data_IF_309301363305
#
_entry.id   IF_309301363305
#
_cell.length_a   1.000
_cell.length_b   1.000
_cell.length_c   1.000
_cell.angle_alpha   90.00
_cell.angle_beta   90.00
_cell.angle_gamma   90.00
#
_symmetry.space_group_name_H-M   'P 1'
#
loop_
_entity.id
_entity.type
_entity.pdbx_description
1 polymer ?
#
# COMPACT_ATOMS: atom_id res chain seq x y z
N UNK A 1 -1.45 -13.76 55.82
CA UNK A 1 -0.70 -13.29 54.77
C UNK A 1 -0.63 -14.12 53.43
N UNK A 2 -1.33 -14.27 52.36
CA UNK A 2 -0.80 -14.96 50.73
C UNK A 2 0.25 -14.18 49.94
N UNK A 3 1.13 -14.50 50.45
CA UNK A 3 2.42 -13.50 49.50
C UNK A 3 2.59 -14.48 47.87
N UNK A 4 2.93 -13.99 46.78
CA UNK A 4 2.65 -15.24 45.72
C UNK A 4 4.66 -14.61 45.23
N UNK A 5 4.99 -15.72 45.23
CA UNK A 5 6.10 -15.54 44.33
C UNK A 5 6.32 -15.57 42.81
N UNK A 6 6.92 -14.79 42.40
CA UNK A 6 6.85 -14.17 40.77
C UNK A 6 8.01 -13.80 40.56
N UNK A 7 8.56 -14.80 39.63
CA UNK A 7 10.74 -14.24 39.55
C UNK A 7 10.93 -14.26 40.50
N UNK A 8 11.39 -14.96 41.88
CA UNK A 8 12.06 -14.54 42.67
C UNK A 8 11.92 -13.71 43.80
N UNK A 9 10.74 -12.67 43.40
CA UNK A 9 10.84 -11.95 44.13
C UNK A 9 8.98 -12.27 44.57
N UNK A 10 8.88 -11.91 46.31
CA UNK A 10 7.43 -11.94 46.89
C UNK A 10 6.77 -10.82 46.89
N UNK A 11 5.33 -10.86 46.36
CA UNK A 11 4.24 -9.70 45.64
C UNK A 11 2.97 -10.14 47.00
N UNK A 12 2.85 -8.72 46.98
CA UNK A 12 1.38 -8.33 48.13
C UNK A 12 0.14 -8.82 47.26
N UNK A 13 -0.66 -8.93 47.76
CA UNK A 13 -2.20 -9.14 46.78
C UNK A 13 -2.16 -7.60 46.20
N UNK A 14 -1.89 -6.40 46.59
CA UNK A 14 -2.03 -4.52 46.56
C UNK A 14 -1.37 -4.84 45.39
N UNK A 15 -0.04 -5.42 45.23
CA UNK A 15 1.04 -5.37 44.24
C UNK A 15 0.88 -6.09 42.87
N UNK A 16 0.26 -7.04 42.96
CA UNK A 16 -0.54 -7.95 42.36
C UNK A 16 -1.27 -7.06 41.46
N UNK A 17 -2.76 -6.93 42.42
CA UNK A 17 -4.03 -5.92 41.78
C UNK A 17 -3.10 -4.68 40.84
N UNK A 18 -2.45 -3.86 41.74
CA UNK A 18 -2.04 -2.97 40.79
C UNK A 18 -1.19 -3.24 39.32
N UNK A 19 -0.57 -4.34 39.09
CA UNK A 19 0.30 -5.05 38.28
C UNK A 19 -0.65 -4.78 37.02
N UNK A 20 -1.76 -5.94 37.73
CA UNK A 20 -3.02 -5.90 36.71
C UNK A 20 -3.90 -4.69 36.22
N UNK A 21 -4.15 -3.45 37.15
CA UNK A 21 -4.34 -2.90 36.91
C UNK A 21 -3.70 -1.93 35.69
N UNK A 22 -2.38 -1.74 36.05
CA UNK A 22 -1.97 -1.02 34.73
C UNK A 22 -1.63 -1.81 33.29
N UNK A 23 -1.77 -3.24 33.32
CA UNK A 23 -1.80 -4.09 32.61
C UNK A 23 -3.41 -3.99 31.62
N UNK A 24 -4.08 -4.59 32.16
CA UNK A 24 -5.77 -4.32 31.74
C UNK A 24 -5.65 -2.76 31.23
N UNK A 25 -5.85 -1.48 32.32
CA UNK A 25 -5.68 -0.72 31.60
C UNK A 25 -4.76 -0.20 30.03
N UNK A 26 -3.53 -0.68 29.93
CA UNK A 26 -2.87 -0.08 29.03
C UNK A 26 -3.63 -1.08 27.64
N UNK A 27 -4.05 -2.62 28.34
CA UNK A 27 -4.87 -2.96 26.67
C UNK A 27 -6.01 -2.84 26.45
N UNK A 28 -6.96 -1.65 27.71
CA UNK A 28 -8.29 -1.35 27.06
C UNK A 28 -7.50 0.23 26.12
N UNK A 29 -6.95 0.93 27.01
CA UNK A 29 -6.38 2.35 26.51
C UNK A 29 -5.93 1.97 24.91
N UNK A 30 -5.21 1.44 24.21
CA UNK A 30 -4.58 1.38 23.34
C UNK A 30 -5.59 0.87 22.29
N UNK A 31 -6.54 0.49 22.16
CA UNK A 31 -7.55 0.70 21.38
C UNK A 31 -8.27 1.74 20.61
N UNK A 32 -9.03 2.60 21.69
CA UNK A 32 -9.32 3.80 22.10
C UNK A 32 -8.45 4.69 21.61
N UNK A 33 -7.02 4.67 22.09
CA UNK A 33 -6.29 5.68 21.36
C UNK A 33 -6.10 5.79 19.72
N UNK A 34 -6.02 4.85 19.30
CA UNK A 34 -6.02 4.19 17.68
C UNK A 34 -6.77 4.68 17.17
N UNK A 35 -8.10 4.41 17.57
CA UNK A 35 -9.22 5.18 16.76
C UNK A 35 -9.44 7.06 17.17
N UNK A 36 -8.96 7.19 17.82
CA UNK A 36 -8.38 8.61 18.02
C UNK A 36 -7.84 9.18 16.92
N UNK A 37 -6.67 8.72 17.35
CA UNK A 37 -5.45 9.14 15.78
C UNK A 37 -5.88 8.92 14.29
N UNK A 38 -6.62 7.57 14.37
CA UNK A 38 -7.12 7.62 13.35
C UNK A 38 -7.60 8.70 12.76
N UNK A 39 -8.60 9.05 13.36
CA UNK A 39 -9.64 10.49 12.75
C UNK A 39 -8.79 11.69 13.08
N UNK A 40 -7.99 12.20 13.94
CA UNK A 40 -6.61 13.18 13.69
C UNK A 40 -6.32 13.22 12.11
N UNK A 41 -5.63 11.68 12.08
CA UNK A 41 -4.77 11.66 10.64
C UNK A 41 -5.79 12.05 9.78
N UNK A 42 -6.74 11.69 9.23
CA UNK A 42 -8.20 11.28 8.22
C UNK A 42 -8.27 12.94 8.27
N UNK A 43 -8.12 13.72 9.26
CA UNK A 43 -8.80 15.56 9.37
C UNK A 43 -7.46 16.42 8.96
N UNK A 44 -5.79 15.47 9.26
CA UNK A 44 -5.23 16.22 8.18
C UNK A 44 -4.92 15.87 6.97
N UNK A 45 -4.97 14.83 6.75
CA UNK A 45 -5.03 14.27 5.47
C UNK A 45 -6.20 14.60 4.79
N UNK A 46 -7.19 15.32 5.03
CA UNK A 46 -8.37 15.75 4.02
C UNK A 46 -8.00 17.16 4.29
N UNK A 47 -7.51 17.92 4.91
CA UNK A 47 -6.81 19.58 5.34
C UNK A 47 -6.17 19.96 3.52
N UNK A 48 -6.96 20.85 2.98
CA UNK A 48 -5.79 21.16 1.93
C UNK A 48 -4.96 21.70 2.49
N UNK A 49 -3.89 21.35 1.40
CA UNK A 49 -1.89 21.42 1.29
C UNK A 49 -2.39 22.29 1.37
N UNK A 50 -1.86 23.58 2.00
CA UNK A 50 -1.07 24.70 1.73
C UNK A 50 -0.22 24.82 0.45
N UNK A 51 -0.15 25.51 -0.32
CA UNK A 51 1.03 25.83 -1.57
C UNK A 51 2.83 25.94 -0.72
N UNK A 52 2.96 24.91 -0.70
CA UNK A 52 4.50 25.40 0.78
C UNK A 52 4.38 24.05 1.17
N UNK A 53 3.35 23.10 1.53
CA UNK A 53 3.88 22.07 2.85
C UNK A 53 4.04 20.30 1.45
N UNK A 54 3.63 20.72 0.11
CA UNK A 54 4.05 19.89 -1.17
C UNK A 54 5.74 19.00 -0.71
N UNK A 55 6.61 19.99 -0.25
CA UNK A 55 7.98 19.81 0.01
C UNK A 55 8.32 19.40 1.39
N UNK A 56 7.45 19.20 2.25
CA UNK A 56 7.88 18.24 3.43
C UNK A 56 8.01 17.00 3.42
N UNK A 57 9.05 17.08 4.39
CA UNK A 57 9.86 15.45 4.63
C UNK A 57 8.17 14.68 5.17
N UNK A 58 6.98 15.07 6.14
CA UNK A 58 6.37 14.68 6.45
C UNK A 58 5.17 14.07 5.41
N UNK A 59 5.24 14.82 3.86
CA UNK A 59 4.27 14.60 3.58
C UNK A 59 5.20 12.93 2.74
N UNK A 60 4.51 12.19 3.15
CA UNK A 60 4.86 10.59 2.88
C UNK A 60 3.70 10.53 2.13
N UNK A 61 3.72 10.90 0.38
CA UNK A 61 3.32 9.94 -0.46
C UNK A 61 3.95 9.09 -0.85
N UNK A 62 2.93 8.31 -1.29
CA UNK A 62 3.06 6.64 -1.43
C UNK A 62 4.19 6.07 -2.18
N UNK A 63 5.22 7.45 -2.44
CA UNK A 63 6.43 6.98 -3.23
C UNK A 63 7.48 6.74 -2.17
N UNK A 64 7.55 7.15 -0.65
CA UNK A 64 9.03 7.03 -0.58
C UNK A 64 9.43 5.54 -0.50
N UNK A 65 8.52 4.57 -0.35
CA UNK A 65 8.67 3.20 0.06
C UNK A 65 8.58 1.85 -1.37
N UNK A 66 8.82 3.05 -2.35
CA UNK A 66 8.45 2.49 -3.52
C UNK A 66 9.98 1.95 -4.63
N UNK A 67 11.17 2.50 -4.07
CA UNK A 67 12.40 1.86 -4.17
C UNK A 67 13.20 0.77 -3.72
N UNK A 68 12.57 0.40 -2.58
CA UNK A 68 13.48 -0.65 -1.85
C UNK A 68 12.75 -2.06 -2.15
N UNK A 69 11.71 -2.36 -2.82
CA UNK A 69 11.25 -3.56 -3.23
C UNK A 69 11.33 -4.12 -4.52
N UNK A 70 11.75 -3.60 -5.50
CA UNK A 70 11.75 -3.41 -7.03
C UNK A 70 12.83 -4.66 -7.21
N UNK A 71 13.92 -5.16 -6.55
CA UNK A 71 14.30 -6.16 -7.19
C UNK A 71 13.74 -7.63 -6.06
N UNK A 72 13.63 -8.55 -7.07
CA UNK A 72 14.05 -10.21 -6.89
C UNK A 72 12.10 -10.48 -6.38
N UNK A 73 11.56 -10.58 -6.90
CA UNK A 73 10.57 -12.10 -6.53
C UNK A 73 10.38 -12.71 -7.72
N UNK A 74 10.61 -13.20 -8.58
CA UNK A 74 10.27 -14.18 -9.69
C UNK A 74 9.47 -14.96 -9.06
N UNK A 75 8.42 -15.25 -9.91
CA UNK A 75 7.36 -16.40 -10.00
C UNK A 75 6.84 -17.75 -8.74
N UNK A 76 6.04 -17.19 -7.41
CA UNK A 76 5.25 -18.10 -7.00
C UNK A 76 3.98 -18.06 -7.18
N UNK A 77 3.18 -18.98 -7.80
CA UNK A 77 1.92 -19.02 -8.12
C UNK A 77 1.06 -20.02 -7.14
N UNK A 78 1.01 -18.94 -6.09
CA UNK A 78 0.47 -19.65 -4.76
C UNK A 78 -0.06 -18.67 -4.06
N UNK A 79 -1.50 -19.37 -3.40
CA UNK A 79 -2.08 -18.04 -2.66
C UNK A 79 -1.61 -17.93 -1.62
N UNK A 80 -0.41 -16.50 -1.74
CA UNK A 80 -0.27 -15.58 -0.37
C UNK A 80 -1.25 -15.07 -0.24
N UNK A 81 -1.76 -15.49 0.86
CA UNK A 81 -2.11 -14.58 1.91
C UNK A 81 -1.74 -13.40 2.74
N UNK A 82 -0.21 -12.57 2.20
CA UNK A 82 0.45 -11.93 2.56
C UNK A 82 -0.39 -10.43 2.44
N UNK A 83 -0.15 -9.35 3.35
CA UNK A 83 -1.26 -8.57 3.41
C UNK A 83 -1.25 -7.47 2.79
N UNK A 84 -0.79 -7.80 1.25
CA UNK A 84 -0.56 -6.57 0.56
C UNK A 84 -1.05 -7.54 -1.06
N UNK A 85 -1.27 -8.84 -1.21
CA UNK A 85 -1.44 -9.49 -1.96
C UNK A 85 -2.82 -9.01 -3.02
N UNK A 86 -3.74 -8.44 -2.11
CA UNK A 86 -4.84 -7.87 -3.02
C UNK A 86 -4.52 -6.72 -4.03
N UNK A 87 -3.71 -5.71 -3.10
CA UNK A 87 -3.19 -4.76 -3.87
C UNK A 87 -2.28 -5.02 -5.15
N UNK A 88 -1.17 -5.77 -4.41
CA UNK A 88 -0.39 -6.60 -5.96
C UNK A 88 -1.00 -6.94 -7.11
N UNK A 89 -2.17 -7.72 -6.61
CA UNK A 89 -2.87 -8.74 -8.12
C UNK A 89 -3.75 -7.48 -8.56
N UNK A 90 -4.37 -6.30 -8.24
CA UNK A 90 -5.11 -5.05 -8.83
C UNK A 90 -4.00 -3.99 -9.66
N UNK A 91 -2.55 -4.28 -9.43
CA UNK A 91 -1.24 -3.41 -10.02
C UNK A 91 -1.15 -3.97 -11.15
N UNK A 92 -0.87 -5.71 -11.37
CA UNK A 92 -0.08 -6.12 -11.99
C UNK A 92 -1.95 -6.15 -13.26
N UNK A 93 -3.03 -6.11 -12.69
CA UNK A 93 -4.24 -6.28 -13.66
C UNK A 93 -4.25 -5.09 -14.59
N UNK A 94 -3.87 -3.59 -13.93
CA UNK A 94 -4.08 -2.36 -13.98
C UNK A 94 -2.98 -2.37 -15.24
N UNK A 95 -1.62 -2.64 -14.96
CA UNK A 95 -0.29 -2.80 -15.63
C UNK A 95 -0.72 -3.46 -17.33
N UNK A 96 -1.63 -4.88 -17.14
CA UNK A 96 -1.65 -5.39 -18.03
C UNK A 96 -2.91 -4.96 -18.95
N UNK A 97 -3.70 -4.16 -18.39
CA UNK A 97 -4.85 -3.71 -19.35
C UNK A 97 -4.34 -2.42 -20.07
N UNK A 98 -3.32 -1.35 -19.20
CA UNK A 98 -2.82 -0.13 -20.11
C UNK A 98 -1.71 -1.26 -21.20
N UNK A 99 -1.00 -2.04 -20.84
CA UNK A 99 -0.33 -3.10 -21.91
C UNK A 99 -1.05 -3.27 -22.78
N UNK A 100 -2.37 -4.10 -23.05
CA UNK A 100 -3.32 -4.84 -24.19
C UNK A 100 -3.41 -3.13 -24.75
N UNK A 101 -4.32 -2.14 -24.12
CA UNK A 101 -4.79 -1.01 -24.84
C UNK A 101 -3.81 -0.11 -25.82
N UNK A 102 -2.01 -0.54 -25.30
CA UNK A 102 -1.34 0.17 -26.00
C UNK A 102 -0.89 -0.89 -27.46
N UNK A 103 -1.00 -2.26 -27.08
CA UNK A 103 -0.54 -2.51 -28.71
C UNK A 103 -1.65 -3.11 -29.20
N UNK A 104 -3.10 -2.61 -28.97
CA UNK A 104 -4.08 -2.71 -29.84
C UNK A 104 -4.16 -1.37 -30.24
N UNK A 105 -3.33 -0.32 -29.72
CA UNK A 105 -3.45 1.08 -30.58
C UNK A 105 -2.67 1.13 -31.60
N UNK A 106 -1.07 0.31 -31.13
CA UNK A 106 0.32 -0.02 -31.94
C UNK A 106 -0.43 -0.75 -33.08
N UNK A 107 -1.52 -1.60 -33.14
CA UNK A 107 -1.83 -2.83 -34.24
C UNK A 107 -2.61 -1.91 -35.12
N UNK A 108 -3.93 -0.67 -34.65
CA UNK A 108 -4.19 0.39 -35.41
C UNK A 108 -3.35 0.79 -36.42
N UNK A 109 -2.45 1.79 -35.87
CA UNK A 109 -1.56 2.05 -36.26
C UNK A 109 -1.10 1.67 -37.56
N UNK A 110 -0.14 0.43 -36.91
CA UNK A 110 0.18 -0.67 -37.82
C UNK A 110 -0.51 -1.19 -39.24
N UNK A 111 -2.19 -1.28 -38.77
CA UNK A 111 -2.68 -1.20 -40.45
C UNK A 111 -3.13 -0.43 -41.16
N UNK A 112 -3.31 1.01 -40.30
CA UNK A 112 -3.35 1.77 -40.84
C UNK A 112 -1.91 2.87 -41.87
N UNK A 113 -0.93 2.39 -41.06
CA UNK A 113 0.10 2.77 -42.19
C UNK A 113 0.91 1.45 -42.94
N UNK A 114 0.28 0.21 -43.24
CA UNK A 114 0.04 -0.69 -43.94
C UNK A 114 -0.47 0.51 -45.42
N UNK A 115 0.41 1.06 -46.28
CA UNK A 115 0.71 1.58 -47.41
C UNK A 115 0.09 0.69 -48.41
N UNK A 116 -1.16 -0.41 -48.67
CA UNK A 116 -1.72 -0.51 -49.64
C UNK A 116 -2.32 -0.02 -50.37
N UNK A 117 -3.45 1.36 -50.02
CA UNK A 117 -3.73 2.77 -51.12
C UNK A 117 -2.73 2.95 -51.65
N UNK A 118 -1.04 3.27 -51.03
CA UNK A 118 -0.37 4.73 -52.24
C UNK A 118 0.13 3.44 -53.41
N UNK A 119 0.11 2.15 -52.87
CA UNK A 119 0.83 1.21 -54.25
C UNK A 119 0.12 1.02 -54.66
N UNK A 120 -1.16 1.11 -54.96
CA UNK A 120 -2.59 1.03 -55.98
C UNK A 120 -1.90 2.75 -57.59
N UNK A 121 -2.08 3.79 -56.42
CA UNK A 121 -1.76 4.87 -57.15
C UNK A 121 -0.08 4.82 -57.96
N UNK A 122 1.05 4.66 -57.57
CA UNK A 122 2.31 3.78 -58.36
C UNK A 122 2.38 3.23 -59.31
N UNK A 123 1.19 2.34 -59.27
CA UNK A 123 1.21 1.30 -60.42
C UNK A 123 0.57 1.61 -61.81
N UNK A 124 0.05 3.27 -61.49
CA UNK A 124 -0.80 4.03 -62.34
C UNK A 124 -0.55 4.57 -63.01
N UNK A 125 0.87 5.00 -62.95
CA UNK A 125 1.72 6.44 -63.19
C UNK A 125 2.85 5.98 -64.34
N UNK A 126 2.95 4.27 -64.55
CA UNK A 126 3.75 3.78 -65.61
C UNK A 126 2.83 2.70 -66.58
#
# INVERSE_FOLDING_TARGET
MTEFIILGRAFNVYEMLRLVIVVGTYLLFRPYLLKLTQKFQEREHARPVASGEENSPAAVGDSANKSVLAEDEEDIDGEDMSWGAKVRRRKRAEKKAIKQLIDEEERRIAEEESDEEIAEFLDKDN
#
